data_IF_514412030020
#
_entry.id   IF_514412030020
#
_cell.length_a   1.000
_cell.length_b   1.000
_cell.length_c   1.000
_cell.angle_alpha   90.00
_cell.angle_beta   90.00
_cell.angle_gamma   90.00
#
_symmetry.space_group_name_H-M   'P 1'
#
loop_
_entity.id
_entity.type
_entity.pdbx_description
1 polymer ?
#
# COMPACT_ATOMS: atom_id res chain seq x y z
N UNK A 1 -13.46 9.32 -1.61
CA UNK A 1 -12.17 9.68 -1.85
C UNK A 1 -11.36 10.58 -0.50
N UNK A 2 -10.15 10.54 -0.63
CA UNK A 2 -9.44 11.11 0.20
C UNK A 2 -7.26 10.80 0.26
N UNK A 3 -6.86 11.92 0.49
CA UNK A 3 -5.49 11.75 1.01
C UNK A 3 -4.96 12.36 2.01
N UNK A 4 -3.70 11.73 1.99
CA UNK A 4 -2.96 12.20 3.28
C UNK A 4 -1.69 11.78 3.01
N UNK A 5 -1.01 12.51 4.05
CA UNK A 5 0.25 12.20 4.19
C UNK A 5 0.82 11.84 5.44
N UNK A 6 1.17 10.44 5.84
CA UNK A 6 1.47 10.31 7.94
C UNK A 6 2.56 9.74 7.53
N UNK A 7 3.15 9.39 8.91
CA UNK A 7 4.16 8.09 9.58
C UNK A 7 3.16 7.04 9.76
N UNK A 8 3.73 6.03 9.65
CA UNK A 8 2.96 4.48 10.24
C UNK A 8 4.15 4.38 11.68
N UNK A 9 2.93 4.45 12.45
CA UNK A 9 3.24 3.66 13.82
C UNK A 9 3.55 2.25 13.77
N UNK A 10 4.58 1.67 14.55
CA UNK A 10 4.72 0.33 15.14
C UNK A 10 3.14 -0.58 15.20
N UNK A 11 2.42 0.21 15.98
CA UNK A 11 1.61 -0.61 16.12
C UNK A 11 0.54 -0.49 15.10
N UNK A 12 0.60 0.07 13.90
CA UNK A 12 -0.67 0.43 13.05
C UNK A 12 0.18 -0.64 11.74
N UNK A 13 1.17 -0.92 11.78
CA UNK A 13 1.98 -1.86 11.34
C UNK A 13 2.18 -2.97 11.58
N UNK A 14 1.73 -3.44 12.69
CA UNK A 14 1.60 -4.61 13.41
C UNK A 14 0.24 -5.19 13.20
N UNK A 15 -0.67 -4.59 13.08
CA UNK A 15 -2.08 -4.91 12.63
C UNK A 15 -2.01 -4.90 11.26
N UNK A 16 -1.90 -4.44 10.55
CA UNK A 16 -1.76 -4.44 8.85
C UNK A 16 -1.15 -5.79 8.60
N UNK A 17 0.17 -5.88 9.34
CA UNK A 17 0.94 -7.31 8.60
C UNK A 17 0.59 -8.26 9.91
N UNK A 18 -0.80 -8.12 10.38
CA UNK A 18 -0.75 -9.75 10.95
C UNK A 18 -0.59 -10.30 10.43
N UNK A 19 -0.74 -11.04 9.50
CA UNK A 19 -0.53 -12.36 8.99
C UNK A 19 1.02 -12.94 8.71
N UNK A 20 1.61 -11.91 9.07
CA UNK A 20 2.74 -11.80 8.80
C UNK A 20 3.96 -11.26 10.26
N UNK A 21 3.62 -10.59 11.63
CA UNK A 21 4.24 -9.89 12.13
C UNK A 21 4.74 -11.25 13.33
N UNK A 22 4.35 -12.18 13.30
CA UNK A 22 5.47 -13.34 14.06
C UNK A 22 6.51 -13.85 13.07
N UNK A 23 6.52 -13.43 11.81
CA UNK A 23 7.48 -13.83 10.88
C UNK A 23 9.09 -13.19 11.34
N UNK A 24 10.03 -14.26 11.11
CA UNK A 24 11.14 -13.32 11.76
C UNK A 24 11.89 -12.44 10.64
N UNK A 25 11.44 -11.98 9.62
CA UNK A 25 11.86 -11.02 8.72
C UNK A 25 10.86 -9.63 8.91
N UNK A 26 9.80 -9.66 9.93
CA UNK A 26 8.60 -8.96 10.07
C UNK A 26 9.46 -7.81 10.33
N UNK A 27 10.43 -7.87 11.60
CA UNK A 27 11.61 -6.27 12.02
C UNK A 27 11.91 -5.57 10.76
N UNK A 28 11.89 -6.44 10.00
CA UNK A 28 12.95 -5.25 8.29
C UNK A 28 11.50 -4.82 7.46
N UNK A 29 10.87 -5.77 7.56
CA UNK A 29 9.63 -4.50 6.89
C UNK A 29 9.08 -3.52 7.85
N UNK A 30 8.65 -3.58 9.63
CA UNK A 30 8.15 -2.53 9.99
C UNK A 30 9.37 -1.22 9.93
N UNK A 31 10.76 -1.72 10.10
CA UNK A 31 11.53 -0.94 9.76
C UNK A 31 11.84 0.27 8.63
N UNK A 32 11.45 -0.50 7.94
CA UNK A 32 11.30 0.14 6.21
C UNK A 32 10.15 0.78 6.03
N UNK A 33 8.90 0.49 6.43
CA UNK A 33 7.48 0.84 6.14
C UNK A 33 7.66 2.37 7.20
N UNK A 34 8.55 2.29 8.56
CA UNK A 34 8.48 3.53 8.99
C UNK A 34 9.35 4.29 8.78
N UNK A 35 10.28 4.10 8.28
CA UNK A 35 11.46 4.73 7.86
C UNK A 35 11.35 6.02 7.43
N UNK A 36 10.18 6.27 6.44
CA UNK A 36 10.06 7.56 5.71
C UNK A 36 8.13 7.72 5.72
N UNK A 37 7.76 9.12 5.85
CA UNK A 37 6.33 8.78 5.53
C UNK A 37 5.52 8.69 4.17
N UNK A 38 4.49 8.12 4.45
CA UNK A 38 3.74 7.83 2.97
C UNK A 38 2.31 8.40 2.70
N UNK A 39 2.19 8.40 1.38
CA UNK A 39 1.37 9.02 0.86
C UNK A 39 -0.33 8.11 0.66
N UNK A 40 -0.91 8.47 1.62
CA UNK A 40 -2.33 7.52 1.45
C UNK A 40 -3.37 8.01 0.44
N UNK A 41 -4.26 7.24 -0.37
CA UNK A 41 -5.11 7.57 -1.39
C UNK A 41 -6.35 6.72 -1.18
N UNK A 42 -7.29 7.61 -0.95
CA UNK A 42 -8.29 6.74 -1.11
C UNK A 42 -8.93 7.25 -2.05
N UNK A 43 -9.23 5.93 -3.30
CA UNK A 43 -9.92 6.14 -4.30
C UNK A 43 -11.30 5.64 -4.61
N UNK A 44 -12.20 6.20 -5.65
CA UNK A 44 -13.12 5.71 -5.93
C UNK A 44 -13.48 5.52 -7.76
N UNK A 45 -13.85 4.53 -8.21
CA UNK A 45 -14.08 4.31 -9.69
C UNK A 45 -14.65 3.18 -10.15
N UNK A 46 -15.49 3.05 -10.95
CA UNK A 46 -15.65 1.28 -11.60
C UNK A 46 -14.17 1.06 -12.18
N UNK A 47 -14.45 -0.09 -11.11
CA UNK A 47 -13.29 -1.15 -11.05
C UNK A 47 -12.01 -0.80 -10.92
N UNK A 48 -11.80 0.30 -9.66
CA UNK A 48 -10.82 1.15 -9.23
C UNK A 48 -9.55 0.19 -8.69
N UNK A 49 -9.60 -0.92 -8.16
CA UNK A 49 -8.65 -1.80 -7.10
C UNK A 49 -7.93 -2.52 -8.51
N UNK A 50 -8.62 -3.19 -9.26
CA UNK A 50 -7.60 -3.41 -10.87
C UNK A 50 -7.36 -2.50 -11.40
N UNK A 51 -7.67 -1.66 -11.79
CA UNK A 51 -7.31 -0.05 -12.42
C UNK A 51 -5.96 -0.37 -11.45
N UNK A 52 -5.83 0.25 -10.16
CA UNK A 52 -4.73 0.85 -10.04
C UNK A 52 -3.64 -0.13 -9.81
N UNK A 53 -4.40 -1.66 -9.56
CA UNK A 53 -3.25 -2.82 -9.93
C UNK A 53 -2.25 -2.62 -10.96
N UNK A 54 -3.09 -2.74 -12.00
CA UNK A 54 -2.47 -2.43 -13.17
C UNK A 54 -1.90 -1.27 -13.41
N UNK A 55 -1.96 -0.07 -13.07
CA UNK A 55 -1.25 0.96 -13.37
C UNK A 55 0.21 0.65 -12.49
N UNK A 56 -0.13 0.00 -11.37
CA UNK A 56 1.06 -0.10 -10.20
C UNK A 56 1.97 -1.60 -10.94
N UNK A 57 1.59 -2.66 -11.96
CA UNK A 57 2.69 -3.55 -12.16
C UNK A 57 2.47 -4.62 -11.26
N UNK A 58 3.11 -5.49 -11.50
CA UNK A 58 3.63 -7.02 -10.68
C UNK A 58 4.48 -6.27 -9.42
N UNK A 59 3.95 -6.76 -7.86
CA UNK A 59 4.95 -6.62 -6.76
C UNK A 59 6.57 -6.73 -6.93
N UNK A 60 7.15 -7.81 -7.99
CA UNK A 60 8.37 -7.38 -8.06
C UNK A 60 9.21 -6.51 -9.63
N UNK A 61 9.23 -5.28 -8.88
CA UNK A 61 9.37 -4.24 -10.00
C UNK A 61 10.65 -4.69 -11.01
N UNK A 62 11.57 -5.94 -10.36
CA UNK A 62 12.42 -6.08 -12.13
C UNK A 62 11.46 -7.35 -12.82
N UNK A 63 10.15 -7.31 -12.46
CA UNK A 63 9.66 -8.34 -13.98
C UNK A 63 8.25 -7.28 -13.92
N UNK A 64 7.89 -5.81 -13.28
CA UNK A 64 7.62 -4.94 -14.07
C UNK A 64 7.13 -4.57 -15.27
N UNK A 65 6.40 -4.21 -16.12
CA UNK A 65 6.47 -3.40 -17.59
C UNK A 65 6.99 -2.21 -17.49
N UNK A 66 7.86 -1.46 -18.31
CA UNK A 66 7.66 0.34 -18.09
C UNK A 66 6.58 0.42 -18.72
N UNK A 67 6.86 1.53 -17.84
CA UNK A 67 5.05 2.37 -18.02
C UNK A 67 4.12 2.39 -16.87
N UNK A 68 4.38 1.14 -16.03
CA UNK A 68 4.04 0.60 -14.68
C UNK A 68 4.41 2.09 -14.21
N UNK A 69 4.54 2.37 -12.59
CA UNK A 69 5.04 3.02 -11.85
C UNK A 69 5.58 2.03 -10.85
N UNK A 70 5.82 0.68 -10.92
CA UNK A 70 6.46 -0.29 -10.37
C UNK A 70 7.53 -0.30 -11.38
N UNK A 71 7.56 -0.67 -12.57
CA UNK A 71 8.41 -0.82 -13.78
C UNK A 71 9.41 0.46 -14.05
N UNK A 72 8.78 1.94 -13.75
CA UNK A 72 9.45 3.07 -13.68
C UNK A 72 10.16 3.42 -13.02
N UNK A 73 10.17 3.29 -11.26
CA UNK A 73 10.38 3.49 -10.61
C UNK A 73 10.60 2.51 -9.11
N UNK A 74 10.34 1.50 -9.13
CA UNK A 74 10.84 0.31 -8.15
C UNK A 74 12.46 -0.64 -9.06
N UNK A 75 12.77 -0.76 -7.90
CA UNK A 75 14.02 -1.60 -7.89
C UNK A 75 14.12 -3.24 -7.62
N UNK A 76 13.13 -3.62 -7.02
CA UNK A 76 13.27 -4.64 -6.44
C UNK A 76 12.31 -4.75 -5.67
N UNK A 77 11.53 -5.89 -5.45
CA UNK A 77 10.61 -7.08 -4.41
C UNK A 77 10.31 -5.70 -3.27
N UNK A 78 10.85 -5.66 -2.13
CA UNK A 78 11.02 -4.63 -1.01
C UNK A 78 10.62 -3.26 -1.22
N UNK A 79 11.76 -2.74 -2.20
CA UNK A 79 11.50 -0.83 -2.50
C UNK A 79 10.53 -1.23 -4.03
N UNK A 80 9.56 -1.21 -3.94
CA UNK A 80 8.69 -1.66 -5.33
C UNK A 80 7.88 -0.10 -5.19
N UNK A 81 7.73 0.62 -4.23
CA UNK A 81 7.86 2.10 -4.24
C UNK A 81 5.89 2.17 -3.95
N UNK A 82 5.06 1.85 -4.27
CA UNK A 82 3.75 1.86 -3.94
C UNK A 82 2.30 0.45 -3.39
N UNK A 83 1.96 0.43 -2.56
CA UNK A 83 1.25 -0.70 -2.45
C UNK A 83 -0.16 -0.29 -2.71
N UNK A 84 -1.26 -1.54 -3.06
CA UNK A 84 -2.33 -1.54 -3.54
C UNK A 84 -3.01 -2.21 -3.48
N UNK A 85 -4.08 -2.27 -2.53
CA UNK A 85 -5.18 -3.59 -2.16
C UNK A 85 -5.39 -4.12 -3.49
N UNK A 86 -6.00 -5.75 -3.14
CA UNK A 86 -5.42 -6.83 -3.81
C UNK A 86 -7.17 -7.73 -4.16
N UNK A 87 -8.34 -6.81 -3.47
CA UNK A 87 -9.54 -7.12 -3.63
C UNK A 87 -10.03 -5.99 -3.31
N UNK A 88 -11.81 -5.99 -3.31
CA UNK A 88 -12.81 -4.87 -2.90
C UNK A 88 -12.95 -5.13 -1.39
N UNK A 89 -13.25 -6.77 -0.73
CA UNK A 89 -12.92 -6.79 0.08
C UNK A 89 -12.11 -6.30 1.53
N UNK A 90 -10.52 -6.42 0.62
CA UNK A 90 -9.21 -6.05 1.34
C UNK A 90 -8.70 -4.35 1.37
N UNK A 91 -9.45 -3.71 0.24
CA UNK A 91 -9.40 -2.25 -0.13
C UNK A 91 -10.31 -1.79 1.28
N UNK A 92 -11.83 -2.35 1.33
CA UNK A 92 -12.72 -1.71 2.26
C UNK A 92 -11.62 -2.38 3.67
N UNK A 93 -11.16 -2.73 3.98
CA UNK A 93 -10.08 -3.54 5.58
C UNK A 93 -9.01 -2.37 4.92
N UNK A 94 -8.41 -1.86 4.56
CA UNK A 94 -7.79 -0.72 4.30
C UNK A 94 -8.29 0.38 4.90
N UNK A 95 -9.38 0.77 3.87
CA UNK A 95 -9.99 2.12 4.02
C UNK A 95 -10.35 2.48 5.13
N UNK A 96 -11.10 1.52 6.01
CA UNK A 96 -11.40 1.82 7.51
C UNK A 96 -10.00 1.85 8.58
N UNK A 97 -9.26 0.83 7.98
CA UNK A 97 -7.87 0.72 9.15
C UNK A 97 -6.93 2.28 8.91
N UNK A 98 -6.84 2.65 7.70
CA UNK A 98 -5.96 3.90 7.37
C UNK A 98 -6.69 5.11 7.38
N UNK A 99 -8.23 5.48 7.42
CA UNK A 99 -9.09 6.40 7.05
C UNK A 99 -9.99 6.94 7.81
N UNK A 100 -9.86 7.94 8.37
CA UNK A 100 -11.38 8.30 9.57
C UNK A 100 -12.54 8.27 8.55
N UNK A 101 -13.85 8.56 9.22
CA UNK A 101 -15.24 8.67 8.34
C UNK A 101 -14.70 10.01 7.56
N UNK A 102 -14.21 11.12 8.91
CA UNK A 102 -13.86 12.46 8.57
C UNK A 102 -13.14 12.97 7.09
N UNK A 103 -12.13 11.86 7.26
CA UNK A 103 -10.89 11.84 5.96
C UNK A 103 -11.27 11.68 4.46
N UNK A 104 -12.93 10.84 4.56
CA UNK A 104 -13.26 10.49 3.50
C UNK A 104 -14.44 11.25 2.64
N UNK A 105 -14.09 11.84 1.04
CA UNK A 105 -14.53 12.76 1.04
C UNK A 105 -15.83 12.23 -0.14
N UNK A 106 -17.17 12.39 -0.84
CA UNK A 106 -18.14 12.21 -1.90
C UNK A 106 -16.98 12.15 -2.91
#
# INVERSE_FOLDING_TARGET
MGCKMTRLDPAVLREHYAHVASKPFYPEIEAFMSSRPVIMLALRGPGIVAKVRDLLGPTDSRKAAKGTIRGDFGTEMMKNVCHASDTDENAAIELARFFKASELFA
#
